data_IF_869580213868
#
_entry.id   IF_869580213868
#
_cell.length_a   1.000
_cell.length_b   1.000
_cell.length_c   1.000
_cell.angle_alpha   90.00
_cell.angle_beta   90.00
_cell.angle_gamma   90.00
#
_symmetry.space_group_name_H-M   'P 1'
#
loop_
_entity.id
_entity.type
_entity.pdbx_description
1 polymer ?
#
# COMPACT_ATOMS: atom_id res chain seq x y z
N UNK A 1 24.25 19.06 25.35
CA UNK A 1 23.85 18.29 23.99
C UNK A 1 24.11 18.78 22.51
N UNK A 2 24.50 18.57 22.00
CA UNK A 2 24.82 18.96 20.37
C UNK A 2 23.81 20.07 19.69
N UNK A 3 24.29 21.38 19.89
CA UNK A 3 22.96 21.51 18.67
C UNK A 3 22.70 20.96 17.60
N UNK A 4 21.15 21.27 17.49
CA UNK A 4 20.85 20.60 16.11
C UNK A 4 20.93 21.29 14.46
N UNK A 5 21.05 20.76 13.55
CA UNK A 5 21.14 21.21 12.33
C UNK A 5 19.59 21.95 12.36
N UNK A 6 19.68 22.97 11.88
CA UNK A 6 18.05 23.45 11.40
C UNK A 6 17.49 22.64 10.11
N UNK A 7 16.65 22.11 10.38
CA UNK A 7 15.80 21.29 9.68
C UNK A 7 16.06 19.98 9.78
N UNK A 8 16.99 19.47 10.54
CA UNK A 8 17.09 18.30 11.84
C UNK A 8 15.74 17.86 12.06
N UNK A 9 15.00 16.37 11.82
CA UNK A 9 13.71 15.75 12.31
C UNK A 9 14.16 14.87 13.28
N UNK A 10 14.08 14.55 14.47
CA UNK A 10 14.19 13.50 15.26
C UNK A 10 12.45 13.01 15.58
N UNK A 11 12.79 11.91 16.01
CA UNK A 11 11.54 11.50 16.48
C UNK A 11 11.42 11.45 18.25
N UNK A 12 10.44 11.87 18.82
CA UNK A 12 10.28 12.48 20.14
C UNK A 12 9.03 11.88 20.56
N UNK A 13 9.13 11.66 22.18
CA UNK A 13 7.95 11.38 22.55
C UNK A 13 7.22 11.78 23.50
N UNK A 14 6.92 13.52 23.47
CA UNK A 14 6.92 14.23 24.65
C UNK A 14 5.11 14.81 23.47
N UNK A 15 4.49 15.35 24.08
CA UNK A 15 3.19 15.93 23.58
C UNK A 15 3.17 17.18 22.76
N UNK A 16 4.26 18.11 23.54
CA UNK A 16 4.45 19.34 22.96
C UNK A 16 5.87 19.10 22.49
N UNK A 17 6.14 20.40 21.35
CA UNK A 17 7.45 20.62 20.56
C UNK A 17 8.03 21.43 21.37
N UNK A 18 9.50 21.28 21.72
CA UNK A 18 9.70 22.07 22.95
C UNK A 18 10.49 23.41 22.11
N UNK A 19 10.91 24.60 22.78
CA UNK A 19 11.54 25.99 22.47
C UNK A 19 12.65 25.64 21.11
N UNK A 20 12.29 26.01 20.15
CA UNK A 20 12.83 25.89 19.04
C UNK A 20 12.47 24.77 17.72
N UNK A 21 11.46 24.20 18.27
CA UNK A 21 11.25 22.62 17.53
C UNK A 21 9.49 23.00 17.06
N UNK A 22 9.01 22.26 16.11
CA UNK A 22 7.76 21.98 15.70
C UNK A 22 7.60 20.87 15.23
N UNK A 23 6.18 19.97 15.58
CA UNK A 23 5.87 19.19 14.97
C UNK A 23 5.89 18.97 13.30
N UNK A 24 6.21 18.10 13.25
CA UNK A 24 6.05 17.41 11.46
C UNK A 24 4.41 17.19 11.30
N UNK A 25 3.99 18.03 11.21
CA UNK A 25 2.04 18.48 10.63
C UNK A 25 1.90 18.89 9.78
N UNK A 26 2.75 19.23 8.86
CA UNK A 26 2.45 19.79 7.55
C UNK A 26 1.77 21.43 7.86
N UNK A 27 1.82 22.35 9.35
CA UNK A 27 2.04 23.57 9.81
C UNK A 27 2.66 24.54 8.24
N UNK A 28 1.80 25.58 8.09
CA UNK A 28 2.50 26.46 7.44
C UNK A 28 2.82 27.45 8.57
N UNK A 29 4.06 28.00 8.08
CA UNK A 29 4.80 28.74 9.16
C UNK A 29 5.28 30.19 7.81
N UNK A 30 5.33 31.08 8.81
CA UNK A 30 5.67 32.46 7.77
C UNK A 30 7.18 32.67 7.80
N UNK A 31 7.37 32.89 6.80
CA UNK A 31 8.94 33.01 6.31
C UNK A 31 9.78 33.91 6.54
N UNK A 32 9.56 34.86 6.90
CA UNK A 32 9.61 35.83 7.53
C UNK A 32 9.91 35.63 9.37
N UNK A 33 9.46 34.96 9.68
CA UNK A 33 10.38 34.41 10.86
C UNK A 33 10.99 33.11 11.18
N UNK A 34 10.92 32.17 9.77
CA UNK A 34 11.70 31.49 9.75
C UNK A 34 12.64 31.37 7.86
N UNK A 35 13.05 32.74 8.14
CA UNK A 35 13.90 32.56 6.91
C UNK A 35 15.06 31.71 6.04
N UNK A 36 15.43 31.13 7.80
CA UNK A 36 16.67 30.24 7.40
C UNK A 36 16.51 28.92 7.15
N UNK A 37 15.28 28.40 7.55
CA UNK A 37 14.46 27.00 7.54
C UNK A 37 13.93 26.99 6.13
N UNK A 38 13.65 28.08 5.43
CA UNK A 38 12.68 28.20 4.42
C UNK A 38 13.38 27.84 3.53
N UNK A 39 15.36 28.65 3.42
CA UNK A 39 16.05 28.81 2.64
C UNK A 39 16.18 26.99 2.36
N UNK A 40 16.11 26.49 3.27
CA UNK A 40 16.20 24.85 3.25
C UNK A 40 15.64 24.46 2.74
N UNK A 41 14.42 24.38 3.12
CA UNK A 41 12.79 23.29 2.75
C UNK A 41 12.08 23.71 1.59
N UNK A 42 12.27 25.24 1.52
CA UNK A 42 11.24 26.45 0.36
C UNK A 42 10.00 26.09 0.07
N UNK A 43 9.43 25.58 -0.56
CA UNK A 43 8.19 24.83 -0.88
C UNK A 43 7.63 23.45 -1.04
N UNK A 44 8.71 23.13 -0.73
CA UNK A 44 8.78 21.19 -0.93
C UNK A 44 7.45 20.22 -0.55
N UNK A 45 7.27 20.87 0.83
CA UNK A 45 6.13 20.49 1.44
C UNK A 45 4.62 21.31 0.88
N UNK A 46 4.79 22.63 0.19
CA UNK A 46 3.37 23.31 0.44
C UNK A 46 3.83 24.47 0.96
N UNK A 47 2.77 26.10 1.05
CA UNK A 47 2.77 26.71 1.46
C UNK A 47 3.02 27.96 -0.07
N UNK A 48 2.42 29.02 0.12
CA UNK A 48 2.78 29.80 -1.11
C UNK A 48 4.14 30.06 -1.61
N UNK A 49 5.28 30.39 -1.15
CA UNK A 49 6.37 30.84 -1.15
C UNK A 49 6.73 32.10 -1.27
N UNK A 50 6.20 32.61 -0.78
CA UNK A 50 6.11 34.50 -1.02
C UNK A 50 5.87 34.91 0.75
N UNK A 51 5.24 34.39 1.78
CA UNK A 51 4.94 34.91 2.72
C UNK A 51 4.49 33.70 3.71
N UNK A 52 4.24 31.89 3.38
CA UNK A 52 4.25 31.02 3.83
C UNK A 52 4.82 29.77 3.18
N UNK A 53 5.39 28.79 3.62
CA UNK A 53 6.36 27.30 3.55
C UNK A 53 5.72 26.62 4.60
N UNK A 54 5.28 24.92 4.75
CA UNK A 54 4.98 24.05 5.27
C UNK A 54 5.86 23.47 5.72
N UNK A 55 5.86 22.69 6.86
CA UNK A 55 6.46 21.91 7.19
C UNK A 55 6.51 20.48 6.51
N UNK A 56 6.76 19.34 6.60
CA UNK A 56 6.75 18.16 6.43
C UNK A 56 5.02 17.32 7.01
N UNK A 57 4.67 16.72 6.36
CA UNK A 57 3.54 16.04 7.14
C UNK A 57 4.15 14.59 7.67
N UNK A 58 4.20 13.99 8.46
CA UNK A 58 4.71 13.03 9.20
C UNK A 58 3.44 11.90 9.44
N UNK A 59 2.48 12.46 9.79
CA UNK A 59 1.31 11.80 10.60
C UNK A 59 1.23 10.55 10.02
N UNK A 60 0.42 9.29 10.52
CA UNK A 60 0.69 8.36 9.78
C UNK A 60 1.06 7.37 8.76
N UNK A 61 2.66 8.47 8.82
CA UNK A 61 3.60 8.55 7.55
C UNK A 61 5.07 7.28 8.21
N UNK A 62 5.46 6.66 7.08
CA UNK A 62 6.96 6.40 7.37
C UNK A 62 7.80 7.03 6.77
N UNK A 63 8.45 7.40 7.07
CA UNK A 63 9.94 7.97 6.58
C UNK A 63 10.49 7.14 5.56
N UNK A 64 10.78 7.75 4.23
CA UNK A 64 11.41 6.87 3.45
C UNK A 64 12.88 7.51 2.88
N UNK A 65 13.69 7.35 2.89
CA UNK A 65 14.85 8.32 1.75
C UNK A 65 14.51 8.56 0.62
N UNK A 66 14.65 10.09 0.82
CA UNK A 66 14.71 10.23 -1.05
C UNK A 66 16.28 9.74 -1.77
N UNK A 67 15.82 9.54 -2.91
CA UNK A 67 16.89 9.23 -3.96
C UNK A 67 17.18 10.57 -5.02
N UNK A 68 16.13 11.53 -4.54
CA UNK A 68 16.20 12.67 -5.76
C UNK A 68 15.82 11.96 -7.36
N UNK A 69 15.40 10.96 -7.49
CA UNK A 69 14.99 10.36 -8.62
C UNK A 69 15.50 9.13 -9.11
N UNK A 70 16.77 9.38 -8.75
CA UNK A 70 17.58 7.59 -9.00
C UNK A 70 16.77 6.21 -8.60
N UNK A 71 17.81 5.52 -9.34
CA UNK A 71 17.73 4.09 -9.02
C UNK A 71 15.96 3.77 -10.02
N UNK A 72 15.57 2.41 -10.10
CA UNK A 72 14.60 1.73 -10.41
C UNK A 72 13.31 1.96 -10.15
N UNK A 73 13.44 3.07 -8.68
CA UNK A 73 12.10 3.44 -8.22
C UNK A 73 12.47 4.75 -7.74
N UNK A 74 11.64 5.72 -8.36
CA UNK A 74 12.09 7.49 -8.21
C UNK A 74 11.24 8.07 -6.81
N UNK A 75 12.19 8.58 -5.41
CA UNK A 75 11.77 8.82 -4.60
C UNK A 75 11.70 9.95 -4.30
N UNK A 76 11.43 11.16 -4.65
CA UNK A 76 11.19 13.02 -4.33
C UNK A 76 11.15 13.26 -2.70
N UNK A 77 12.23 14.39 -2.48
CA UNK A 77 11.67 14.49 -0.98
C UNK A 77 10.62 15.26 -1.11
N UNK A 78 9.52 14.81 0.15
CA UNK A 78 8.38 15.89 0.15
C UNK A 78 6.67 15.07 -0.79
N UNK A 79 7.62 13.99 -1.20
CA UNK A 79 6.68 13.41 -2.07
C UNK A 79 5.76 12.67 -1.13
N UNK A 80 4.29 12.19 -0.99
CA UNK A 80 3.79 11.61 -0.12
C UNK A 80 3.57 10.19 -1.36
N UNK A 81 3.61 9.18 -0.67
CA UNK A 81 3.40 7.52 -1.50
C UNK A 81 2.47 6.43 -0.40
N UNK A 82 2.07 5.68 -0.50
CA UNK A 82 1.47 4.24 -0.32
C UNK A 82 0.03 4.33 0.54
N UNK A 83 -0.31 3.21 1.01
CA UNK A 83 -1.79 3.16 1.55
C UNK A 83 -1.80 2.59 2.35
N UNK A 84 -2.58 3.14 3.55
CA UNK A 84 -2.52 2.21 4.81
C UNK A 84 -3.34 0.81 4.85
N UNK A 85 -4.54 0.39 3.67
CA UNK A 85 -4.99 -0.56 3.05
C UNK A 85 -5.30 -0.74 1.66
N UNK A 86 -5.12 -2.07 1.62
CA UNK A 86 -5.07 -2.16 0.05
C UNK A 86 -6.17 -3.33 -0.19
N UNK A 87 -7.30 -2.95 -1.42
CA UNK A 87 -8.00 -4.15 -1.74
C UNK A 87 -7.23 -5.35 -2.07
N UNK A 88 -7.70 -6.42 -2.11
CA UNK A 88 -7.42 -7.54 -3.13
C UNK A 88 -8.38 -7.81 -4.34
N UNK A 89 -7.71 -7.24 -5.72
CA UNK A 89 -8.35 -7.33 -6.58
C UNK A 89 -7.11 -8.14 -7.86
N UNK A 90 -8.54 -9.04 -8.56
CA UNK A 90 -7.85 -10.07 -9.44
C UNK A 90 -6.67 -9.72 -9.85
N UNK A 91 -6.06 -8.16 -9.96
CA UNK A 91 -4.85 -7.84 -10.51
C UNK A 91 -3.42 -7.66 -9.18
N UNK A 92 -4.00 -7.38 -8.18
CA UNK A 92 -3.40 -8.01 -7.12
C UNK A 92 -3.32 -8.69 -6.60
N UNK A 93 -3.46 -9.92 -6.60
CA UNK A 93 -3.73 -11.39 -6.60
C UNK A 93 -2.52 -12.25 -7.73
N UNK A 94 -2.04 -13.25 -7.17
CA UNK A 94 -1.14 -14.16 -8.39
C UNK A 94 -2.29 -15.09 -8.84
N UNK A 95 -2.16 -14.66 -10.50
CA UNK A 95 -2.85 -15.42 -11.50
C UNK A 95 -2.52 -16.99 -10.66
N UNK A 96 -4.20 -17.69 -10.85
CA UNK A 96 -4.63 -18.73 -10.73
C UNK A 96 -5.34 -19.40 -11.24
N UNK A 97 -5.26 -20.81 -11.44
CA UNK A 97 -6.69 -21.77 -12.23
C UNK A 97 -7.36 -22.58 -11.19
N UNK A 98 -8.54 -23.16 -11.36
CA UNK A 98 -8.92 -24.68 -10.79
C UNK A 98 -9.45 -25.55 -12.46
N UNK A 99 -8.33 -26.34 -12.40
CA UNK A 99 -8.66 -27.45 -13.71
C UNK A 99 -10.24 -27.86 -13.15
N UNK A 100 -11.43 -28.51 -13.67
CA UNK A 100 -12.26 -29.36 -13.60
C UNK A 100 -11.93 -30.72 -14.86
N UNK A 101 -11.00 -30.99 -14.53
CA UNK A 101 -11.18 -32.92 -15.33
C UNK A 101 -12.45 -33.32 -15.18
N UNK A 102 -13.02 -33.71 -16.48
CA UNK A 102 -14.44 -34.62 -16.53
C UNK A 102 -13.19 -35.36 -17.36
N UNK A 103 -14.17 -36.83 -17.51
CA UNK A 103 -14.43 -37.81 -18.22
C UNK A 103 -15.43 -37.66 -19.43
N UNK A 104 -15.48 -38.67 -20.49
CA UNK A 104 -16.68 -38.92 -21.51
C UNK A 104 -17.08 -40.02 -21.57
N UNK A 105 -16.00 -41.22 -20.23
CA UNK A 105 -16.70 -42.09 -19.77
C UNK A 105 -17.74 -42.00 -18.78
N UNK A 106 -18.55 -43.27 -19.38
CA UNK A 106 -20.16 -43.38 -18.26
C UNK A 106 -19.35 -44.02 -16.63
N UNK A 107 -20.31 -42.92 -15.94
CA UNK A 107 -19.88 -43.30 -14.57
C UNK A 107 -20.34 -44.33 -14.10
N UNK A 108 -19.96 -45.11 -13.68
CA UNK A 108 -20.39 -46.83 -13.20
C UNK A 108 -20.60 -46.42 -11.28
N UNK A 109 -21.14 -47.12 -10.66
CA UNK A 109 -21.76 -47.07 -9.39
C UNK A 109 -20.68 -47.35 -8.37
N UNK A 110 -19.28 -47.80 -9.02
CA UNK A 110 -18.40 -47.71 -7.69
C UNK A 110 -17.37 -46.59 -7.63
N UNK A 111 -18.03 -46.00 -6.72
CA UNK A 111 -16.66 -45.32 -5.64
C UNK A 111 -15.71 -46.04 -5.13
N UNK A 112 -14.35 -46.80 -5.67
CA UNK A 112 -13.43 -47.57 -4.77
C UNK A 112 -13.18 -46.06 -3.58
N UNK A 113 -12.72 -46.36 -2.40
CA UNK A 113 -12.30 -46.38 -1.44
C UNK A 113 -10.74 -45.65 -1.81
N UNK A 114 -10.76 -44.27 -1.69
CA UNK A 114 -8.74 -43.83 -1.99
C UNK A 114 -8.83 -42.90 -2.90
N UNK A 115 -9.50 -42.52 -4.14
CA UNK A 115 -9.09 -41.72 -5.58
C UNK A 115 -10.23 -40.47 -5.74
N UNK A 116 -9.18 -39.36 -5.94
CA UNK A 116 -9.91 -38.28 -6.44
C UNK A 116 -10.63 -38.05 -7.17
N UNK A 117 -11.96 -37.68 -7.17
CA UNK A 117 -13.17 -38.62 -8.29
C UNK A 117 -13.02 -36.99 -9.30
N UNK A 118 -12.91 -37.74 -10.29
CA UNK A 118 -12.97 -37.06 -11.55
C UNK A 118 -15.38 -36.58 -12.06
N UNK A 119 -15.54 -35.42 -12.45
CA UNK A 119 -16.88 -35.43 -12.86
C UNK A 119 -17.24 -36.35 -14.30
N UNK A 120 -18.17 -36.80 -14.45
CA UNK A 120 -18.57 -38.31 -15.20
C UNK A 120 -20.08 -38.39 -15.69
N UNK A 121 -20.34 -38.78 -17.11
CA UNK A 121 -21.68 -39.22 -17.49
C UNK A 121 -22.44 -40.11 -16.98
N UNK A 122 -23.33 -40.13 -16.12
CA UNK A 122 -24.51 -40.59 -15.09
C UNK A 122 -25.44 -41.64 -16.25
N UNK A 123 -25.80 -41.21 -17.74
CA UNK A 123 -26.05 -42.20 -18.53
C UNK A 123 -27.82 -41.85 -18.55
N UNK A 124 -28.31 -41.04 -17.45
CA UNK A 124 -29.82 -40.95 -17.48
C UNK A 124 -30.14 -39.33 -16.62
N UNK A 125 -28.93 -38.74 -16.53
CA UNK A 125 -29.24 -36.88 -16.98
C UNK A 125 -28.06 -36.32 -16.96
N UNK A 126 -28.09 -35.94 -18.14
CA UNK A 126 -26.69 -35.16 -18.72
C UNK A 126 -26.63 -33.92 -17.76
N UNK A 127 -25.12 -34.48 -16.55
CA UNK A 127 -24.70 -33.05 -15.90
C UNK A 127 -23.91 -32.36 -17.02
N UNK A 128 -23.23 -32.43 -17.63
CA UNK A 128 -22.64 -32.02 -18.61
C UNK A 128 -22.66 -32.79 -20.29
N UNK A 129 -23.55 -31.89 -21.54
CA UNK A 129 -24.27 -32.24 -22.51
C UNK A 129 -23.86 -33.56 -23.04
N UNK A 130 -25.03 -33.77 -23.47
CA UNK A 130 -24.50 -35.50 -24.30
C UNK A 130 -23.54 -35.96 -25.20
N UNK A 131 -22.81 -36.84 -25.30
CA UNK A 131 -21.47 -37.00 -26.34
C UNK A 131 -22.18 -37.00 -27.50
N UNK A 132 -21.74 -36.01 -28.27
CA UNK A 132 -21.91 -36.05 -29.61
C UNK A 132 -23.10 -34.62 -29.92
N UNK A 133 -23.14 -34.03 -28.88
CA UNK A 133 -24.25 -32.42 -29.06
C UNK A 133 -22.66 -31.74 -29.47
N UNK A 134 -22.41 -31.47 -30.54
CA UNK A 134 -21.50 -30.08 -30.93
C UNK A 134 -21.98 -29.13 -30.15
N UNK A 135 -21.25 -28.41 -29.15
CA UNK A 135 -21.98 -27.21 -28.54
C UNK A 135 -20.98 -27.01 -27.30
N UNK A 136 -20.55 -25.94 -27.20
CA UNK A 136 -20.52 -25.68 -25.47
C UNK A 136 -21.43 -25.08 -24.34
N UNK A 137 -21.83 -26.19 -24.22
CA UNK A 137 -23.06 -25.41 -23.15
C UNK A 137 -22.25 -25.07 -21.56
N UNK A 138 -23.10 -24.26 -21.21
CA UNK A 138 -22.59 -23.67 -19.95
C UNK A 138 -22.32 -24.60 -18.62
N UNK A 139 -21.79 -24.41 -17.76
CA UNK A 139 -21.72 -25.57 -16.35
C UNK A 139 -23.38 -24.78 -15.51
N UNK A 140 -23.62 -25.74 -14.88
CA UNK A 140 -24.27 -25.40 -13.48
C UNK A 140 -23.74 -24.13 -12.91
N UNK A 141 -24.24 -22.75 -12.46
CA UNK A 141 -23.70 -21.87 -12.20
C UNK A 141 -22.90 -21.76 -10.60
N UNK A 142 -23.32 -23.02 -9.74
CA UNK A 142 -22.64 -23.74 -9.07
C UNK A 142 -21.53 -24.39 -8.44
N UNK A 143 -20.98 -25.04 -9.76
CA UNK A 143 -19.70 -25.84 -10.02
C UNK A 143 -18.64 -25.16 -9.91
N UNK A 144 -18.70 -23.74 -9.90
CA UNK A 144 -17.36 -22.85 -9.93
C UNK A 144 -17.48 -21.52 -9.23
N UNK A 145 -18.15 -21.63 -8.08
CA UNK A 145 -18.22 -19.98 -7.56
C UNK A 145 -16.73 -18.84 -7.66
N UNK A 146 -17.11 -17.94 -7.85
CA UNK A 146 -15.94 -16.80 -7.41
C UNK A 146 -15.76 -16.90 -6.08
N UNK A 147 -14.59 -16.74 -5.64
CA UNK A 147 -14.10 -16.36 -4.10
C UNK A 147 -13.25 -14.65 -4.24
N UNK A 148 -13.45 -14.39 -2.95
CA UNK A 148 -12.78 -12.90 -2.83
C UNK A 148 -13.85 -12.06 -2.75
N UNK A 149 -14.08 -10.71 -1.79
CA UNK A 149 -15.69 -9.91 -1.43
C UNK A 149 -14.80 -8.88 -1.80
N UNK A 150 -13.84 -8.74 -2.40
CA UNK A 150 -12.79 -7.85 -2.94
C UNK A 150 -12.40 -6.59 -2.11
N UNK A 151 -12.62 -7.47 -0.57
CA UNK A 151 -12.51 -6.21 0.89
C UNK A 151 -11.10 -5.34 0.84
N UNK A 152 -10.76 -4.48 1.57
CA UNK A 152 -9.61 -4.13 1.87
C UNK A 152 -8.61 -5.00 3.00
N UNK A 153 -7.59 -5.26 3.21
CA UNK A 153 -7.20 -5.48 4.28
C UNK A 153 -5.91 -4.59 4.60
N UNK A 154 -6.03 -4.32 6.15
CA UNK A 154 -4.62 -3.42 6.56
C UNK A 154 -3.24 -4.12 6.09
N UNK A 155 -2.64 -2.71 5.45
CA UNK A 155 -1.33 -2.73 4.60
C UNK A 155 -0.13 -2.25 5.69
N UNK A 156 -0.89 -1.87 7.03
CA UNK A 156 0.44 -0.93 8.18
C UNK A 156 1.20 -2.16 8.70
N UNK A 157 2.25 -2.44 8.61
CA UNK A 157 3.16 -3.21 9.77
C UNK A 157 2.39 -2.98 11.04
N UNK A 158 2.95 -3.42 11.95
CA UNK A 158 3.33 -3.39 13.58
C UNK A 158 3.83 -1.88 13.95
N UNK A 159 2.77 -1.02 14.49
CA UNK A 159 3.23 0.63 14.62
C UNK A 159 3.72 0.72 16.13
N UNK A 160 4.04 1.55 16.56
CA UNK A 160 3.88 2.32 17.81
C UNK A 160 4.12 4.12 17.57
N UNK A 161 3.08 4.84 18.25
CA UNK A 161 2.68 6.42 17.67
C UNK A 161 4.10 7.03 18.08
N UNK A 162 4.80 7.89 17.70
CA UNK A 162 5.58 8.98 18.21
C UNK A 162 5.43 10.06 17.40
N UNK A 163 6.41 11.19 17.60
CA UNK A 163 6.26 12.65 17.35
C UNK A 163 7.04 12.39 16.40
N UNK A 164 7.25 13.36 15.23
CA UNK A 164 8.59 13.62 14.45
C UNK A 164 8.17 15.46 14.85
N UNK A 165 9.48 15.38 15.51
CA UNK A 165 9.92 17.30 15.57
C UNK A 165 10.83 17.13 14.63
N UNK A 166 10.57 18.94 14.18
CA UNK A 166 11.29 19.46 13.30
C UNK A 166 12.45 20.52 13.94
N UNK A 167 13.87 20.97 13.87
CA UNK A 167 14.34 22.09 14.12
C UNK A 167 13.83 23.00 13.85
N UNK A 168 13.87 24.15 14.27
CA UNK A 168 13.45 25.96 13.96
C UNK A 168 14.55 26.63 13.39
N UNK A 169 15.60 26.40 14.87
CA UNK A 169 16.98 27.13 14.80
C UNK A 169 17.70 25.74 15.58
N UNK A 170 19.28 26.17 15.38
CA UNK A 170 20.46 25.50 15.30
C UNK A 170 21.91 25.63 14.30
N UNK A 171 22.20 25.13 14.22
CA UNK A 171 23.66 25.04 13.18
C UNK A 171 22.75 25.21 11.70
N UNK A 172 23.21 26.08 11.21
CA UNK A 172 22.94 25.70 9.54
C UNK A 172 23.85 24.61 8.82
N UNK A 173 23.13 24.37 8.12
CA UNK A 173 24.24 23.10 7.51
C UNK A 173 24.78 23.57 6.26
N UNK A 174 26.43 24.16 6.03
CA UNK A 174 26.90 24.38 5.21
C UNK A 174 27.91 22.92 4.14
N UNK A 175 27.69 22.99 3.17
CA UNK A 175 28.26 22.44 2.36
C UNK A 175 29.90 22.74 2.69
N UNK A 176 30.81 21.39 3.11
CA UNK A 176 31.84 21.11 3.09
C UNK A 176 32.62 21.25 1.74
#
# INVERSE_FOLDING_TARGET
>A
MSEPFIGEIRLFAGQFAPQGWAFCDGSELSIAQNDVLFALLQTQYGGDGQQTFALPDLRGRVPLHANQGGGPRPFYQGQPGGVETVALTSQTMSAHSHALPASQDRATPAYAQGGAGAFANTGGVPVYGLSGSGGTAAMRADTIVRVGSGQPHNNMAPYLGLNFIIALTGIYPSYG
#
